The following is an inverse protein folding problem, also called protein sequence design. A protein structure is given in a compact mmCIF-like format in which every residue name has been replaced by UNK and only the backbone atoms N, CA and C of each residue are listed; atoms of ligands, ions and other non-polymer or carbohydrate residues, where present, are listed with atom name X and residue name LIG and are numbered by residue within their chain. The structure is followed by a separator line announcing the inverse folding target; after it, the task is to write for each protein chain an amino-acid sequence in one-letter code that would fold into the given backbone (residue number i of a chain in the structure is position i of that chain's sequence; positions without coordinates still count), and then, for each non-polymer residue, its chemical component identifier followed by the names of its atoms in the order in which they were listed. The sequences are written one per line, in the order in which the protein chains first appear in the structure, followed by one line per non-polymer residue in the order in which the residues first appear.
data_IF_091422924745
#
_entry.id   IF_091422924745
#
_cell.length_a   1.000
_cell.length_b   1.000
_cell.length_c   1.000
_cell.angle_alpha   90.00
_cell.angle_beta   90.00
_cell.angle_gamma   90.00
#
_symmetry.space_group_name_H-M   'P 1'
#
loop_
_entity.id
_entity.type
_entity.pdbx_description
1 polymer ?
#
# COMPACT_ATOMS: atom_id res chain seq x y z
N UNK A 1 -20.42 23.91 1.27
CA UNK A 1 -19.39 23.06 1.33
C UNK A 1 -20.56 21.88 0.82
N UNK A 2 -19.84 20.77 -0.25
CA UNK A 2 -20.12 19.24 -0.18
C UNK A 2 -19.67 19.01 1.58
N UNK A 3 -20.57 18.88 1.94
CA UNK A 3 -20.00 17.53 3.29
C UNK A 3 -19.79 16.33 3.06
N UNK A 4 -18.02 16.50 2.75
CA UNK A 4 -17.45 15.29 2.99
C UNK A 4 -17.26 14.55 3.80
N UNK A 5 -17.15 15.08 5.11
CA UNK A 5 -17.31 14.26 6.80
C UNK A 5 -17.65 12.58 6.21
N UNK A 6 -18.38 12.09 5.69
CA UNK A 6 -18.47 10.69 5.33
C UNK A 6 -18.36 10.06 3.69
N UNK A 7 -17.49 11.13 3.09
CA UNK A 7 -16.59 10.76 1.70
C UNK A 7 -15.63 9.81 1.97
N UNK A 8 -15.19 8.53 1.10
CA UNK A 8 -14.00 7.81 1.42
C UNK A 8 -13.52 7.70 -0.42
N UNK A 9 -11.68 7.67 -0.37
CA UNK A 9 -11.41 7.16 -1.82
C UNK A 9 -11.65 5.96 -1.97
N UNK A 10 -11.91 5.18 -3.08
CA UNK A 10 -11.95 3.82 -2.89
C UNK A 10 -11.31 3.87 -4.65
N UNK A 11 -10.70 2.46 -4.59
CA UNK A 11 -9.52 1.99 -5.47
C UNK A 11 -10.39 0.91 -5.95
N UNK A 12 -9.84 1.03 -7.11
CA UNK A 12 -10.83 -0.26 -8.17
C UNK A 12 -9.51 -0.88 -9.05
N UNK A 13 -9.44 -2.07 -9.30
CA UNK A 13 -8.67 -2.63 -10.26
C UNK A 13 -9.10 -2.36 -11.68
N UNK A 14 -8.24 -2.84 -12.85
CA UNK A 14 -9.20 -2.72 -14.03
C UNK A 14 -9.74 -3.91 -14.46
N UNK A 15 -10.49 -4.40 -13.63
CA UNK A 15 -11.31 -5.38 -13.35
C UNK A 15 -12.75 -4.34 -13.14
N UNK A 16 -12.24 -3.16 -12.70
CA UNK A 16 -13.60 -2.91 -12.05
C UNK A 16 -13.90 -2.88 -10.45
N UNK A 17 -13.14 -4.68 -9.91
CA UNK A 17 -12.88 -4.67 -8.79
C UNK A 17 -12.76 -3.29 -7.78
N UNK A 18 -13.34 -3.79 -6.48
CA UNK A 18 -12.96 -2.50 -5.17
C UNK A 18 -12.01 -3.50 -4.71
N UNK A 19 -10.54 -2.87 -4.78
CA UNK A 19 -9.39 -3.31 -3.92
C UNK A 19 -8.98 -2.84 -2.86
N UNK A 20 -8.62 -1.18 -3.19
CA UNK A 20 -8.57 -0.35 -1.89
C UNK A 20 -9.71 0.26 -1.09
N UNK A 21 -9.59 0.32 0.00
CA UNK A 21 -10.59 1.48 0.49
C UNK A 21 -9.79 2.64 1.39
N UNK A 22 -9.95 3.96 1.53
CA UNK A 22 -9.30 5.41 2.20
C UNK A 22 -10.28 5.42 3.48
N UNK A 23 -9.24 6.14 4.30
CA UNK A 23 -10.46 6.23 5.35
C UNK A 23 -11.59 7.68 5.18
N UNK A 24 -12.65 7.15 5.76
CA UNK A 24 -13.83 8.09 6.18
C UNK A 24 -13.30 9.59 6.00
N UNK A 25 -13.65 10.02 5.37
CA UNK A 25 -12.77 11.84 5.11
C UNK A 25 -11.40 11.73 4.98
N UNK A 26 -11.03 11.15 4.62
CA UNK A 26 -9.80 10.86 4.16
C UNK A 26 -9.23 11.27 2.43
N UNK A 27 -8.37 12.34 2.01
CA UNK A 27 -8.52 12.56 0.46
C UNK A 27 -6.79 11.74 0.20
N UNK A 28 -6.94 10.58 0.88
CA UNK A 28 -5.57 9.58 0.37
C UNK A 28 -6.06 8.04 0.53
N UNK A 29 -5.79 7.45 -0.55
CA UNK A 29 -6.02 5.87 -0.25
C UNK A 29 -4.14 5.47 -0.18
N UNK A 30 -3.70 4.56 0.37
CA UNK A 30 -2.64 3.84 0.27
C UNK A 30 -3.06 2.14 -0.46
N UNK A 31 -2.42 2.33 -1.63
CA UNK A 31 -2.69 1.04 -2.23
C UNK A 31 -0.78 0.02 -1.45
N UNK A 32 -1.34 -0.82 -0.83
CA UNK A 32 -0.72 -1.80 -0.60
C UNK A 32 -0.98 -3.01 -0.59
N UNK A 33 0.41 -3.94 -0.37
CA UNK A 33 0.14 -5.18 -1.05
C UNK A 33 0.58 -5.52 -2.13
N UNK A 34 1.09 -4.90 -2.92
CA UNK A 34 1.85 -4.96 -4.71
C UNK A 34 3.10 -4.94 -3.86
N UNK A 35 3.94 -6.18 -4.56
CA UNK A 35 5.03 -6.23 -4.68
C UNK A 35 6.25 -5.14 -5.22
N UNK A 36 7.02 -5.13 -4.52
CA UNK A 36 8.44 -3.98 -4.62
C UNK A 36 8.68 -4.02 -5.80
N UNK A 37 8.69 -3.07 -6.51
CA UNK A 37 9.27 -2.80 -8.10
C UNK A 37 7.80 -2.95 -8.76
N UNK A 38 6.70 -3.11 -9.02
CA UNK A 38 5.97 -3.35 -9.45
C UNK A 38 5.42 -2.57 -10.19
N UNK A 39 5.65 -2.19 -11.28
CA UNK A 39 5.23 -1.06 -12.39
C UNK A 39 3.65 -1.37 -12.90
N UNK A 40 2.75 -0.13 -12.21
CA UNK A 40 1.46 -0.46 -12.58
C UNK A 40 1.33 0.99 -13.55
N UNK A 41 0.60 0.26 -14.72
CA UNK A 41 -0.03 0.89 -15.97
C UNK A 41 -0.57 2.00 -15.59
N UNK A 42 -1.12 3.30 -16.22
CA UNK A 42 -2.02 4.45 -16.09
C UNK A 42 -3.10 3.64 -16.91
N UNK A 43 -4.20 3.47 -16.01
CA UNK A 43 -5.70 2.65 -15.84
C UNK A 43 -5.68 1.19 -15.84
N UNK A 44 -4.52 0.81 -15.02
CA UNK A 44 -4.20 -0.61 -14.19
C UNK A 44 -5.21 -0.26 -12.97
N UNK A 45 -5.41 0.77 -12.40
CA UNK A 45 -6.04 1.41 -11.30
C UNK A 45 -7.06 2.26 -11.86
N UNK A 46 -8.60 2.60 -10.71
CA UNK A 46 -9.20 4.02 -11.11
C UNK A 46 -9.68 4.46 -9.56
N UNK A 47 -9.43 5.68 -9.37
CA UNK A 47 -9.86 6.01 -8.45
C UNK A 47 -11.38 6.68 -8.22
N UNK A 48 -12.02 6.39 -6.84
CA UNK A 48 -13.42 6.89 -7.19
C UNK A 48 -13.60 7.56 -5.55
N UNK A 49 -14.20 8.73 -5.79
CA UNK A 49 -15.11 8.84 -4.28
C UNK A 49 -16.50 8.40 -4.21
N UNK A 50 -16.35 7.68 -2.96
CA UNK A 50 -17.54 6.99 -2.21
C UNK A 50 -18.17 7.59 -1.01
N UNK A 51 -19.76 8.17 -0.62
CA UNK A 51 -20.20 8.56 0.22
C UNK A 51 -20.72 7.30 1.10
N UNK A 52 -20.77 5.98 0.54
CA UNK A 52 -20.91 4.40 0.63
C UNK A 52 -22.68 4.23 0.24
N UNK A 53 -23.25 5.28 -0.37
CA UNK A 53 -24.39 5.51 -0.78
C UNK A 53 -24.24 5.98 -2.64
N UNK A 54 -24.01 6.61 -3.02
CA UNK A 54 -23.10 7.44 -3.83
C UNK A 54 -21.80 7.07 -4.35
N UNK A 55 -21.18 6.89 -5.47
CA UNK A 55 -19.93 6.43 -6.43
C UNK A 55 -19.61 8.04 -7.11
N UNK A 56 -18.62 8.17 -7.08
CA UNK A 56 -18.25 9.84 -8.05
C UNK A 56 -17.72 9.21 -9.26
N UNK A 57 -17.61 9.55 -10.17
CA UNK A 57 -16.89 9.02 -11.62
C UNK A 57 -15.99 8.67 -11.33
N UNK A 58 -15.30 7.31 -12.06
CA UNK A 58 -14.34 6.52 -12.05
C UNK A 58 -12.76 7.72 -12.72
N UNK A 59 -12.13 7.78 -12.22
CA UNK A 59 -10.65 8.14 -12.92
C UNK A 59 -9.53 7.46 -12.54
N UNK A 60 -9.00 7.45 -13.91
CA UNK A 60 -7.97 6.39 -13.99
C UNK A 60 -6.78 6.93 -13.19
N UNK A 61 -6.00 6.15 -12.12
CA UNK A 61 -4.72 6.52 -11.46
C UNK A 61 -4.01 6.06 -12.75
N UNK A 62 -2.87 7.33 -12.91
CA UNK A 62 -1.77 7.42 -13.57
C UNK A 62 -0.61 6.30 -13.34
N UNK A 63 0.40 5.92 -14.56
CA UNK A 63 1.15 4.65 -14.19
C UNK A 63 2.12 5.19 -12.57
N UNK A 64 2.27 4.45 -11.90
CA UNK A 64 3.33 4.39 -11.11
C UNK A 64 3.64 3.05 -10.84
N UNK A 65 5.08 3.31 -10.28
CA UNK A 65 6.11 2.20 -9.88
C UNK A 65 6.04 2.41 -8.27
N UNK A 66 5.77 1.18 -7.62
CA UNK A 66 5.80 0.56 -6.55
C UNK A 66 7.25 0.55 -5.81
N UNK A 67 7.52 1.89 -5.18
CA UNK A 67 8.96 1.84 -4.93
C UNK A 67 9.32 0.98 -4.19
N UNK A 68 10.30 0.00 -4.63
CA UNK A 68 11.68 -1.22 -3.80
C UNK A 68 10.99 -0.50 -2.58
N UNK A 69 10.64 -1.82 -1.54
CA UNK A 69 10.88 -1.81 -0.35
C UNK A 69 12.18 -2.00 0.11
N UNK A 70 12.72 -0.62 0.92
CA UNK A 70 14.46 -1.18 1.62
C UNK A 70 14.30 -1.97 2.50
N UNK A 71 14.37 -2.84 1.36
CA UNK A 71 14.42 -4.41 2.92
C UNK A 71 15.67 -3.65 3.67
N UNK A 72 15.16 -3.82 4.94
CA UNK A 72 16.08 -3.87 6.12
C UNK A 72 17.87 -4.10 5.64
N UNK A 73 18.68 -3.42 5.55
CA UNK A 73 19.92 -4.12 5.07
C UNK A 73 19.79 -5.86 5.46
N UNK A 74 20.52 -6.71 4.26
CA UNK A 74 20.77 -8.11 5.31
C UNK A 74 21.66 -8.04 6.70
N UNK A 75 21.29 -8.67 7.38
CA UNK A 75 22.22 -8.69 9.39
C UNK A 75 23.16 -8.87 8.30
N UNK A 76 24.58 -8.15 8.59
CA UNK A 76 26.13 -8.46 8.33
C UNK A 76 26.55 -8.69 9.86
N UNK A 77 27.64 -9.28 9.80
CA UNK A 77 28.28 -9.84 11.33
C UNK A 77 27.82 -10.56 11.64
N UNK A 78 27.13 -11.91 11.43
CA UNK A 78 26.15 -12.72 11.83
C UNK A 78 27.55 -13.47 12.79
N UNK A 79 27.38 -13.66 14.35
CA UNK A 79 28.32 -13.84 15.29
C UNK A 79 27.62 -14.85 16.53
N UNK A 80 28.26 -16.18 16.61
CA UNK A 80 27.27 -16.66 17.79
C UNK A 80 28.48 -17.31 18.56
N UNK A 81 28.50 -16.78 19.81
CA UNK A 81 28.87 -17.32 21.23
C UNK A 81 28.39 -18.14 21.47
N UNK A 82 29.27 -18.93 22.30
CA UNK A 82 28.79 -20.22 23.02
C UNK A 82 28.58 -20.05 24.47
N UNK A 83 27.47 -20.32 25.27
CA UNK A 83 27.57 -20.08 26.73
C UNK A 83 27.16 -21.51 27.29
N UNK A 84 27.06 -21.84 28.51
CA UNK A 84 27.21 -23.18 28.91
C UNK A 84 25.73 -23.61 28.82
N UNK A 85 25.13 -23.02 28.46
CA UNK A 85 23.09 -23.53 28.33
C UNK A 85 22.67 -23.33 26.65
N UNK A 86 23.99 -23.02 25.89
CA UNK A 86 23.24 -22.66 24.72
C UNK A 86 24.68 -21.95 23.66
N UNK A 87 23.91 -20.74 22.79
CA UNK A 87 24.17 -19.85 21.85
C UNK A 87 23.92 -18.23 21.69
N UNK A 88 24.66 -17.12 22.39
CA UNK A 88 24.07 -16.12 22.04
C UNK A 88 24.35 -15.67 20.88
N UNK A 89 23.55 -15.37 19.54
CA UNK A 89 23.44 -14.87 18.25
C UNK A 89 23.44 -13.60 18.28
N UNK A 90 24.44 -12.58 17.67
CA UNK A 90 24.27 -11.14 17.14
C UNK A 90 24.81 -10.94 15.54
N UNK A 91 24.08 -9.68 15.01
CA UNK A 91 24.00 -8.93 13.40
C UNK A 91 23.99 -8.27 14.00
N UNK A 92 24.51 -7.57 12.65
CA UNK A 92 24.65 -5.71 12.91
C UNK A 92 23.83 -5.96 11.45
#
# INVERSE_FOLDING_TARGET
MADRTNQHLVIYDKSGTKKFEGEVGATTVAITGLEAGTAVAEGDYQIAWSDGTNESDKVDVPAFTVNAETKPEVATNVTASPTDDGAKVTAE
#
